data_IF_944455033140
#
_entry.id   IF_944455033140
#
_cell.length_a   1.000
_cell.length_b   1.000
_cell.length_c   1.000
_cell.angle_alpha   90.00
_cell.angle_beta   90.00
_cell.angle_gamma   90.00
#
_symmetry.space_group_name_H-M   'P 1'
#
loop_
_entity.id
_entity.type
_entity.pdbx_description
1 polymer ?
#
# COMPACT_ATOMS: atom_id res chain seq x y z
N UNK A 1 -4.55 4.52 -13.85
CA UNK A 1 -3.12 3.92 -13.00
C UNK A 1 -2.98 4.36 -11.53
N UNK A 2 -3.30 4.10 -10.35
CA UNK A 2 -2.99 4.20 -9.51
C UNK A 2 -0.99 4.32 -8.90
N UNK A 3 -0.04 5.46 -9.10
CA UNK A 3 0.98 5.15 -8.34
C UNK A 3 0.69 5.19 -6.47
N UNK A 4 1.35 4.27 -6.03
CA UNK A 4 1.57 4.29 -4.68
C UNK A 4 2.90 4.09 -3.96
N UNK A 5 3.37 4.66 -2.97
CA UNK A 5 4.11 4.46 -1.88
C UNK A 5 3.84 3.79 -0.89
N UNK A 6 4.46 3.68 0.36
CA UNK A 6 4.37 3.46 1.44
C UNK A 6 5.92 3.84 2.43
N UNK A 7 5.12 4.52 4.16
CA UNK A 7 6.17 4.50 5.02
C UNK A 7 5.30 3.28 6.09
N UNK A 8 6.89 2.97 6.77
CA UNK A 8 6.00 1.85 7.22
C UNK A 8 6.72 1.93 8.83
N UNK A 9 6.22 1.54 9.98
CA UNK A 9 7.06 1.44 11.46
C UNK A 9 6.38 -0.50 11.60
N UNK A 10 7.68 -1.05 11.80
CA UNK A 10 7.49 -2.44 12.54
C UNK A 10 9.15 -2.52 13.93
N UNK A 11 8.36 -3.44 14.72
CA UNK A 11 9.48 -3.56 15.70
C UNK A 11 10.18 -4.64 14.77
N UNK A 12 9.86 -5.66 14.08
CA UNK A 12 10.79 -7.12 13.46
C UNK A 12 10.90 -6.15 12.33
N UNK A 13 12.54 -6.24 12.59
CA UNK A 13 13.63 -5.66 11.50
C UNK A 13 13.29 -6.53 10.49
N UNK A 14 13.50 -5.91 8.84
CA UNK A 14 12.90 -5.85 7.99
C UNK A 14 13.88 -6.81 7.51
N UNK A 15 15.27 -6.71 7.82
CA UNK A 15 16.27 -7.73 7.57
C UNK A 15 16.00 -9.46 7.62
N UNK A 16 14.45 -9.50 8.63
CA UNK A 16 14.26 -11.22 9.46
C UNK A 16 13.42 -11.08 7.98
N UNK A 17 12.89 -10.91 6.86
CA UNK A 17 12.02 -10.88 5.76
C UNK A 17 10.57 -10.82 5.66
N UNK A 18 10.75 -9.98 4.38
CA UNK A 18 8.87 -8.95 4.49
C UNK A 18 8.20 -9.52 4.87
N UNK A 19 7.75 -10.61 5.24
CA UNK A 19 6.61 -11.56 5.40
C UNK A 19 6.36 -11.38 7.09
N UNK A 20 7.58 -11.77 7.64
CA UNK A 20 7.42 -11.82 8.91
C UNK A 20 7.62 -9.86 9.49
N UNK A 21 7.68 -9.30 8.66
CA UNK A 21 8.06 -8.00 8.72
C UNK A 21 6.69 -7.15 8.98
N UNK A 22 5.68 -7.57 7.98
CA UNK A 22 4.18 -7.50 7.39
C UNK A 22 3.74 -7.88 8.70
N UNK A 23 3.66 -8.89 9.40
CA UNK A 23 3.07 -9.23 10.12
C UNK A 23 2.56 -8.38 11.50
N UNK A 24 3.54 -7.63 11.80
CA UNK A 24 3.36 -6.47 12.88
C UNK A 24 3.62 -5.08 12.09
N UNK A 25 3.77 -4.74 10.38
CA UNK A 25 3.79 -3.42 10.16
C UNK A 25 2.78 -2.62 10.66
N UNK A 26 2.91 -1.50 10.69
CA UNK A 26 2.12 -0.07 10.84
C UNK A 26 2.78 0.61 9.68
N UNK A 27 1.58 0.68 8.95
CA UNK A 27 1.42 2.21 7.94
C UNK A 27 1.23 3.66 8.50
N UNK A 28 2.68 4.07 8.18
CA UNK A 28 2.86 5.66 9.05
C UNK A 28 2.51 6.55 8.04
N UNK A 29 2.71 6.30 6.37
CA UNK A 29 2.29 7.07 5.82
C UNK A 29 2.11 6.48 4.51
N UNK A 30 0.96 7.08 4.01
CA UNK A 30 0.05 6.14 2.37
C UNK A 30 0.52 7.48 1.58
N UNK A 31 1.39 7.59 0.42
CA UNK A 31 2.23 8.22 -0.83
C UNK A 31 0.87 7.95 -1.93
N UNK A 32 0.56 8.38 -2.76
CA UNK A 32 -0.16 8.07 -3.91
C UNK A 32 -0.31 9.14 -5.05
N UNK A 33 -0.99 9.30 -6.36
CA UNK A 33 -1.14 9.96 -7.44
C UNK A 33 -1.49 9.29 -8.08
N UNK A 34 -3.32 9.57 -8.62
CA UNK A 34 -4.02 9.37 -9.80
C UNK A 34 -3.58 9.83 -11.14
N UNK A 35 -3.37 8.52 -12.13
CA UNK A 35 -2.68 9.19 -13.27
C UNK A 35 -1.63 10.09 -13.68
N UNK A 36 -1.53 11.17 -14.04
CA UNK A 36 -0.57 12.48 -13.85
C UNK A 36 -1.24 13.48 -13.13
N UNK A 37 -2.08 13.24 -12.16
CA UNK A 37 -2.72 13.81 -10.92
C UNK A 37 -1.35 14.55 -9.76
N UNK A 38 -2.00 14.72 -8.98
CA UNK A 38 -0.98 15.79 -7.88
C UNK A 38 -1.25 14.75 -7.23
N UNK A 39 0.32 14.26 -6.25
CA UNK A 39 0.62 13.34 -5.47
C UNK A 39 -0.02 14.00 -4.10
N UNK A 40 -0.68 12.96 -3.46
CA UNK A 40 -1.19 13.32 -2.42
C UNK A 40 -0.65 12.14 -1.29
N UNK A 41 -0.66 12.84 0.09
CA UNK A 41 0.11 12.12 0.90
C UNK A 41 -0.58 12.27 2.04
N UNK A 42 -1.25 10.47 2.61
CA UNK A 42 -1.88 10.70 3.80
C UNK A 42 -0.94 10.33 5.10
N UNK A 43 -1.12 11.05 6.41
CA UNK A 43 -0.83 10.77 7.36
C UNK A 43 -2.03 9.46 8.38
N UNK A 44 -1.21 8.50 8.00
CA UNK A 44 -2.12 7.37 8.83
C UNK A 44 -1.57 6.81 9.89
N UNK A 45 -0.50 7.31 10.50
CA UNK A 45 -0.26 7.22 11.93
C UNK A 45 -1.22 7.88 12.71
N UNK A 46 -2.07 8.77 12.06
CA UNK A 46 -2.82 9.69 12.98
C UNK A 46 -4.45 9.63 12.44
N UNK A 47 -4.49 9.37 11.54
CA UNK A 47 -5.80 8.97 10.94
C UNK A 47 -6.09 8.07 9.95
N UNK A 48 -7.21 7.55 9.30
CA UNK A 48 -7.91 6.09 8.94
C UNK A 48 -7.35 7.06 7.43
N UNK A 49 -7.59 6.00 6.47
CA UNK A 49 -7.41 6.30 5.26
C UNK A 49 -8.20 6.96 4.29
N UNK A 50 -8.36 7.68 3.54
CA UNK A 50 -9.39 8.89 2.98
C UNK A 50 -10.12 7.73 2.68
N UNK A 51 -11.69 7.89 2.01
CA UNK A 51 -11.98 7.63 1.31
C UNK A 51 -12.11 7.68 -0.02
N UNK A 52 -11.34 8.70 -0.90
CA UNK A 52 -11.35 8.41 -1.88
C UNK A 52 -10.30 7.32 -2.18
N UNK A 53 -9.15 6.97 -1.56
CA UNK A 53 -8.40 6.62 -1.60
C UNK A 53 -8.46 4.92 -1.26
N UNK A 54 -9.27 4.48 -0.92
CA UNK A 54 -10.38 3.18 -0.45
C UNK A 54 -11.25 2.73 -1.58
N UNK A 55 -11.75 3.90 -2.63
CA UNK A 55 -12.37 3.92 -3.58
C UNK A 55 -11.34 3.90 -4.36
N UNK A 56 -10.65 3.59 -4.76
CA UNK A 56 -9.33 3.64 -5.78
C UNK A 56 -8.29 2.29 -5.76
N UNK A 57 -8.52 2.03 -4.22
CA UNK A 57 -7.97 0.17 -4.05
C UNK A 57 -9.13 -0.39 -3.66
N UNK A 58 -10.14 -0.37 -3.69
CA UNK A 58 -11.76 -1.74 -4.51
C UNK A 58 -11.92 -1.00 -5.61
N UNK A 59 -11.23 -0.50 -6.77
CA UNK A 59 -11.68 -0.48 -7.89
C UNK A 59 -10.72 -1.28 -9.51
N UNK A 60 -11.70 -2.65 -9.50
CA UNK A 60 -10.76 -3.58 -9.96
C UNK A 60 -10.05 -2.91 -11.27
N UNK A 61 -10.81 -2.08 -12.07
CA UNK A 61 -10.60 -1.26 -13.33
C UNK A 61 -8.85 -0.61 -12.97
N UNK A 62 -8.95 0.04 -11.92
CA UNK A 62 -7.73 0.95 -11.44
C UNK A 62 -6.28 -0.25 -10.95
N UNK A 63 -5.55 0.06 -12.39
CA UNK A 63 -4.24 -0.91 -11.97
C UNK A 63 -2.71 -0.09 -10.77
N UNK A 64 -2.39 -1.00 -9.91
CA UNK A 64 -1.67 -0.42 -8.71
C UNK A 64 0.11 -0.17 -9.27
N UNK A 65 0.15 0.71 -9.40
CA UNK A 65 1.93 0.46 -9.91
C UNK A 65 2.94 1.50 -8.59
N UNK A 66 3.93 0.38 -8.28
CA UNK A 66 4.77 0.58 -7.13
C UNK A 66 6.30 0.17 -7.55
N UNK A 67 7.08 0.56 -7.19
CA UNK A 67 8.91 0.02 -7.17
C UNK A 67 8.88 -0.74 -6.62
N UNK A 68 9.26 -1.91 -6.88
CA UNK A 68 9.62 -2.66 -5.89
C UNK A 68 8.20 -3.00 -4.76
N UNK A 69 6.97 -3.55 -5.64
CA UNK A 69 6.06 -4.08 -5.38
C UNK A 69 5.79 -5.09 -4.44
N UNK A 70 6.85 -5.79 -4.04
CA UNK A 70 6.18 -7.19 -3.70
C UNK A 70 6.68 -6.36 -2.23
N UNK A 71 6.83 -5.60 -1.43
CA UNK A 71 6.93 -4.74 -0.34
C UNK A 71 5.69 -4.46 -0.12
N UNK A 72 5.31 -3.59 -0.83
CA UNK A 72 3.57 -2.61 -0.89
C UNK A 72 3.13 -3.85 -0.89
N UNK A 73 2.90 -4.26 -1.33
CA UNK A 73 1.75 -5.76 -1.74
C UNK A 73 1.29 -6.44 -0.38
N UNK A 74 2.70 -7.00 -0.08
CA UNK A 74 2.98 -7.81 1.40
C UNK A 74 2.01 -7.00 2.43
N UNK A 75 2.74 -5.55 2.85
CA UNK A 75 2.60 -4.68 3.78
C UNK A 75 1.28 -4.61 3.54
N UNK A 76 0.34 -3.96 2.30
CA UNK A 76 -1.23 -4.16 2.47
C UNK A 76 -1.78 -4.98 2.84
N UNK A 77 -1.62 -6.68 2.19
CA UNK A 77 -2.16 -7.86 2.77
C UNK A 77 -2.58 -7.72 4.10
N UNK A 78 -1.33 -7.12 5.08
CA UNK A 78 -1.56 -7.65 6.02
C UNK A 78 -2.12 -6.34 7.00
N UNK A 79 -1.81 -5.60 6.59
CA UNK A 79 -2.19 -3.84 7.38
C UNK A 79 -3.90 -3.31 6.94
N UNK A 80 -4.08 -3.62 6.14
CA UNK A 80 -5.65 -3.25 5.63
C UNK A 80 -6.90 -4.06 6.38
N UNK A 81 -6.47 -5.46 6.64
CA UNK A 81 -7.20 -5.62 7.66
C UNK A 81 -7.53 -5.54 8.62
N UNK A 82 -6.25 -4.88 9.37
CA UNK A 82 -5.86 -4.32 10.50
C UNK A 82 -6.52 -3.43 10.97
N UNK A 83 -6.72 -2.39 10.03
CA UNK A 83 -7.31 -0.98 9.71
C UNK A 83 -8.77 -1.40 9.64
N UNK A 84 -9.48 -2.68 9.39
CA UNK A 84 -11.15 -2.72 9.28
C UNK A 84 -11.26 -2.53 8.16
N UNK A 85 -10.33 -3.12 6.81
CA UNK A 85 -10.34 -2.71 5.87
C UNK A 85 -10.89 -4.10 4.78
N UNK A 86 -11.52 -4.54 4.26
CA UNK A 86 -11.49 -5.44 3.99
C UNK A 86 -11.44 -5.18 1.90
N UNK A 87 -10.60 -4.89 1.80
CA UNK A 87 -9.90 -4.66 0.42
C UNK A 87 -9.14 -6.22 -0.25
N UNK A 88 -9.41 -7.07 -1.29
CA UNK A 88 -8.08 -7.45 -1.72
C UNK A 88 -8.06 -6.98 -3.07
N UNK A 89 -6.39 -6.82 -2.96
CA UNK A 89 -5.84 -6.35 -4.20
C UNK A 89 -5.18 -7.31 -5.21
N UNK A 90 -5.81 -8.33 -6.04
CA UNK A 90 -5.11 -9.11 -6.68
C UNK A 90 -3.98 -8.66 -7.79
N UNK A 91 -2.90 -9.89 -7.80
CA UNK A 91 -1.80 -9.94 -8.34
C UNK A 91 -1.44 -9.02 -9.64
N UNK A 92 -2.79 -8.98 -10.38
CA UNK A 92 -2.93 -9.07 -11.89
C UNK A 92 -3.17 -6.95 -12.09
N UNK A 93 -4.04 -6.61 -11.22
CA UNK A 93 -3.33 -5.41 -10.74
C UNK A 93 -2.48 -4.58 -10.43
N UNK A 94 -1.59 -5.23 -10.41
CA UNK A 94 -0.10 -4.95 -9.77
C UNK A 94 1.06 -4.81 -11.16
N UNK A 95 1.66 -3.94 -11.22
CA UNK A 95 2.91 -3.44 -12.10
C UNK A 95 4.01 -3.07 -11.79
N UNK A 96 5.05 -3.64 -11.69
CA UNK A 96 6.58 -3.40 -10.96
C UNK A 96 7.18 -3.03 -11.63
N UNK A 97 7.65 -1.08 -11.52
CA UNK A 97 8.61 -0.49 -12.05
C UNK A 97 10.23 -0.92 -11.58
N UNK A 98 10.47 -1.96 -10.71
CA UNK A 98 11.96 -2.40 -10.88
C UNK A 98 12.19 -3.45 -11.63
N UNK A 99 11.27 -4.40 -12.25
CA UNK A 99 11.68 -4.86 -13.03
C UNK A 99 11.17 -5.30 -14.32
N UNK A 100 11.07 -4.28 -15.28
CA UNK A 100 10.35 -3.70 -16.32
C UNK A 100 11.81 -3.45 -17.22
#
# INVERSE_FOLDING_TARGET
MLWLDLETYCPVPIKNGTHAYAEQVEITVFAWALNDGPVRVEDVASNPLSNELCKLLNNPNVKLIAHNSHFDRTVLRHALPKMGLDIVLPIERWEDTMVQ
#
